data_IF_777827573995
#
_entry.id   IF_777827573995
#
_cell.length_a   1.000
_cell.length_b   1.000
_cell.length_c   1.000
_cell.angle_alpha   90.00
_cell.angle_beta   90.00
_cell.angle_gamma   90.00
#
_symmetry.space_group_name_H-M   'P 1'
#
loop_
_entity.id
_entity.type
_entity.pdbx_description
1 polymer ?
#
# COMPACT_ATOMS: atom_id res chain seq x y z
N UNK A 1 0.82 17.25 -10.58
CA UNK A 1 -0.26 17.43 -11.23
C UNK A 1 -1.33 18.42 -10.52
N UNK A 2 -1.85 19.11 -11.16
CA UNK A 2 -3.11 20.59 -11.17
C UNK A 2 -3.74 19.94 -10.08
N UNK A 3 -5.20 20.80 -9.33
CA UNK A 3 -6.15 19.90 -8.40
C UNK A 3 -6.85 19.71 -9.58
N UNK A 4 -7.43 20.08 -10.64
CA UNK A 4 -8.22 20.31 -11.60
C UNK A 4 -7.80 18.31 -12.57
N UNK A 5 -6.52 18.12 -12.67
CA UNK A 5 -5.88 16.59 -13.07
C UNK A 5 -6.74 15.65 -12.36
N UNK A 6 -6.26 15.84 -10.34
CA UNK A 6 -6.51 15.26 -9.71
C UNK A 6 -7.81 15.11 -9.63
N UNK A 7 -8.93 15.92 -9.93
CA UNK A 7 -10.38 15.81 -9.63
C UNK A 7 -11.17 15.16 -10.98
N UNK A 8 -10.40 15.63 -12.38
CA UNK A 8 -10.72 14.58 -13.49
C UNK A 8 -10.04 13.32 -12.97
N UNK A 9 -8.99 12.97 -12.43
CA UNK A 9 -8.71 11.44 -12.41
C UNK A 9 -9.48 10.65 -11.53
N UNK A 10 -10.10 11.24 -10.47
CA UNK A 10 -11.10 11.12 -9.74
C UNK A 10 -12.20 10.67 -10.09
N UNK A 11 -12.72 11.56 -10.92
CA UNK A 11 -13.97 11.41 -11.56
C UNK A 11 -13.85 10.39 -12.27
N UNK A 12 -12.79 9.88 -13.47
CA UNK A 12 -12.77 8.98 -14.44
C UNK A 12 -12.82 7.60 -13.57
N UNK A 13 -12.26 7.54 -12.61
CA UNK A 13 -12.01 6.40 -11.46
C UNK A 13 -13.46 6.05 -10.98
N UNK A 14 -14.36 7.34 -10.81
CA UNK A 14 -15.66 6.87 -10.13
C UNK A 14 -16.73 6.86 -11.56
N UNK A 15 -16.27 6.95 -12.46
CA UNK A 15 -16.99 6.49 -13.68
C UNK A 15 -16.97 5.38 -14.36
N UNK A 16 -15.66 4.82 -14.27
CA UNK A 16 -15.03 3.40 -14.28
C UNK A 16 -15.99 2.53 -13.13
N UNK A 17 -15.96 2.88 -11.97
CA UNK A 17 -16.61 2.14 -10.37
C UNK A 17 -18.21 2.10 -11.10
N UNK A 18 -18.63 2.17 -11.62
CA UNK A 18 -20.23 2.59 -11.53
C UNK A 18 -20.48 1.35 -12.21
N UNK A 19 -19.49 1.00 -13.75
CA UNK A 19 -19.83 -0.48 -14.35
C UNK A 19 -18.81 -1.60 -13.48
N UNK A 20 -17.80 -1.23 -13.19
CA UNK A 20 -17.32 -2.45 -12.14
C UNK A 20 -17.73 -2.93 -10.86
N UNK A 21 -18.56 -1.93 -10.05
CA UNK A 21 -19.26 -2.47 -8.87
C UNK A 21 -20.27 -3.46 -9.19
N UNK A 22 -20.97 -3.61 -10.54
CA UNK A 22 -21.76 -4.18 -10.97
C UNK A 22 -21.54 -5.65 -11.28
N UNK A 23 -19.99 -5.64 -11.50
CA UNK A 23 -19.02 -7.17 -11.69
C UNK A 23 -19.57 -8.30 -10.89
N UNK A 24 -19.56 -9.80 -11.01
CA UNK A 24 -19.75 -10.73 -10.11
C UNK A 24 -18.18 -10.89 -9.24
N UNK A 25 -17.98 -11.33 -7.98
CA UNK A 25 -17.06 -11.41 -6.98
C UNK A 25 -16.18 -12.31 -7.64
N UNK A 26 -16.63 -13.53 -8.11
CA UNK A 26 -15.95 -14.45 -9.20
C UNK A 26 -14.69 -13.80 -10.27
N UNK A 27 -15.60 -12.74 -11.00
CA UNK A 27 -14.86 -12.08 -11.92
C UNK A 27 -13.84 -10.63 -11.27
N UNK A 28 -13.84 -10.36 -10.30
CA UNK A 28 -13.13 -9.45 -9.54
C UNK A 28 -11.54 -10.61 -9.27
N UNK A 29 -12.29 -11.64 -8.52
CA UNK A 29 -10.96 -12.48 -7.97
C UNK A 29 -10.20 -12.86 -8.96
N UNK A 30 -10.98 -13.14 -9.96
CA UNK A 30 -9.97 -13.90 -11.30
C UNK A 30 -9.08 -12.72 -11.91
N UNK A 31 -9.56 -11.75 -12.04
CA UNK A 31 -8.33 -10.49 -12.25
C UNK A 31 -7.19 -10.28 -11.12
N UNK A 32 -7.43 -10.18 -10.18
CA UNK A 32 -6.96 -10.15 -8.82
C UNK A 32 -5.67 -11.45 -8.76
N UNK A 33 -6.58 -12.29 -8.89
CA UNK A 33 -5.60 -13.81 -9.51
C UNK A 33 -4.76 -13.74 -10.02
N UNK A 34 -5.00 -13.41 -11.21
CA UNK A 34 -3.88 -13.27 -12.60
C UNK A 34 -3.13 -12.05 -12.92
N UNK A 35 -3.22 -11.03 -11.88
CA UNK A 35 -2.54 -9.87 -11.30
C UNK A 35 -1.49 -10.81 -10.70
N UNK A 36 -2.04 -11.57 -9.51
CA UNK A 36 -1.57 -11.77 -8.07
C UNK A 36 0.67 -13.04 -9.49
N UNK A 37 -0.45 -13.57 -10.67
CA UNK A 37 0.17 -14.55 -10.52
C UNK A 37 1.53 -14.16 -11.49
N UNK A 38 0.96 -13.02 -12.39
CA UNK A 38 2.02 -12.61 -13.19
C UNK A 38 3.03 -11.62 -12.06
N UNK A 39 2.55 -11.24 -10.79
CA UNK A 39 3.75 -10.58 -10.05
C UNK A 39 4.30 -11.70 -9.44
N UNK A 40 4.07 -12.63 -9.51
CA UNK A 40 4.94 -14.11 -9.26
C UNK A 40 5.84 -14.10 -10.27
N UNK A 41 5.55 -14.79 -11.64
CA UNK A 41 6.05 -14.69 -12.70
C UNK A 41 7.39 -13.79 -12.93
N UNK A 42 6.90 -12.45 -12.48
CA UNK A 42 8.08 -11.12 -12.49
C UNK A 42 8.24 -10.30 -11.66
N UNK A 43 8.60 -12.03 -10.57
CA UNK A 43 9.10 -11.09 -9.13
C UNK A 43 10.05 -10.64 -9.23
N UNK A 44 10.71 -10.63 -10.02
CA UNK A 44 12.93 -10.19 -9.93
C UNK A 44 12.88 -9.23 -11.01
N UNK A 45 12.18 -8.28 -11.85
CA UNK A 45 12.03 -7.32 -12.54
C UNK A 45 11.40 -7.07 -11.35
N UNK A 46 10.12 -7.13 -10.80
CA UNK A 46 9.06 -6.32 -9.89
C UNK A 46 9.96 -5.80 -8.63
N UNK A 47 10.92 -6.33 -8.03
CA UNK A 47 12.18 -6.38 -6.86
C UNK A 47 13.09 -5.70 -7.15
N UNK A 48 13.52 -5.82 -8.71
CA UNK A 48 14.48 -4.67 -9.04
C UNK A 48 14.48 -3.23 -9.41
N UNK A 49 13.37 -3.15 -9.64
CA UNK A 49 12.31 -1.81 -9.93
C UNK A 49 12.05 -0.92 -8.76
N UNK A 50 11.78 -1.96 -7.93
CA UNK A 50 11.19 -1.93 -6.37
C UNK A 50 12.64 -1.30 -5.99
N UNK A 51 13.45 -2.18 -5.46
CA UNK A 51 15.06 -1.70 -4.89
C UNK A 51 15.47 -0.34 -5.44
N UNK A 52 15.16 0.07 -6.66
CA UNK A 52 16.26 0.95 -7.91
C UNK A 52 15.76 2.38 -6.98
N UNK A 53 14.31 2.38 -7.01
CA UNK A 53 13.30 3.43 -6.98
C UNK A 53 13.35 3.92 -5.34
N UNK A 54 13.28 2.65 -4.39
CA UNK A 54 13.30 3.02 -3.12
C UNK A 54 14.14 2.74 -1.97
N UNK A 55 15.53 2.36 -2.55
CA UNK A 55 16.78 2.37 -2.29
C UNK A 55 16.76 0.80 -1.55
N UNK A 56 15.72 0.10 -0.90
CA UNK A 56 15.87 -1.22 -1.30
C UNK A 56 16.50 -2.19 -1.69
N UNK A 57 17.40 -2.94 -0.47
CA UNK A 57 17.72 -4.47 -1.03
C UNK A 57 16.75 -4.82 -1.16
N UNK A 58 17.49 -5.85 -2.82
CA UNK A 58 16.62 -6.46 -3.61
C UNK A 58 16.14 -7.88 -2.29
N UNK A 59 16.44 -8.25 -1.20
CA UNK A 59 15.49 -9.04 -0.32
C UNK A 59 14.55 -8.64 0.21
N UNK A 60 15.11 -7.26 0.49
CA UNK A 60 13.74 -6.55 1.66
C UNK A 60 12.54 -5.90 0.31
N UNK A 61 13.04 -5.45 -0.90
CA UNK A 61 11.82 -5.46 -1.53
C UNK A 61 10.92 -6.81 -2.04
N UNK A 62 11.83 -8.11 -2.40
CA UNK A 62 10.89 -9.34 -1.74
C UNK A 62 9.79 -9.34 -1.05
N UNK A 63 10.47 -9.29 -0.05
CA UNK A 63 9.68 -9.36 1.40
C UNK A 63 8.35 -8.15 1.46
N UNK A 64 8.76 -6.80 0.73
CA UNK A 64 7.80 -5.63 0.63
C UNK A 64 6.42 -5.70 -0.10
N UNK A 65 6.79 -6.53 -1.60
CA UNK A 65 6.14 -6.69 -2.77
C UNK A 65 5.12 -7.98 -2.62
N UNK A 66 5.84 -8.85 -2.10
CA UNK A 66 5.12 -10.60 -2.04
C UNK A 66 4.60 -10.79 -1.01
N UNK A 67 4.52 -9.49 -0.57
CA UNK A 67 2.91 -9.97 1.01
C UNK A 67 1.65 -9.54 0.39
N UNK A 68 1.38 -10.95 -0.38
CA UNK A 68 0.32 -11.18 -1.00
C UNK A 68 -0.97 -12.21 -0.21
N UNK A 69 -0.73 -12.10 1.16
CA UNK A 69 -1.61 -13.87 1.46
C UNK A 69 -3.33 -13.36 1.16
N UNK A 70 -3.29 -12.17 1.07
CA UNK A 70 -5.07 -12.09 0.93
C UNK A 70 -5.70 -12.86 0.03
N UNK A 71 -5.30 -12.98 -1.07
CA UNK A 71 -5.32 -13.45 -1.99
C UNK A 71 -6.32 -15.18 -2.55
N UNK A 72 -5.91 -16.25 -1.63
CA UNK A 72 -6.41 -17.53 -1.02
C UNK A 72 -7.49 -16.97 -0.25
N UNK A 73 -7.90 -16.66 0.63
CA UNK A 73 -8.90 -16.67 1.59
C UNK A 73 -9.59 -14.82 1.23
N UNK A 74 -9.69 -14.36 0.20
CA UNK A 74 -10.14 -12.46 0.24
C UNK A 74 -11.89 -13.21 0.29
N UNK A 75 -12.64 -14.10 0.16
CA UNK A 75 -13.89 -14.05 0.27
C UNK A 75 -14.64 -13.91 1.97
N UNK A 76 -13.40 -14.68 2.75
CA UNK A 76 -13.53 -14.68 4.22
C UNK A 76 -13.27 -13.73 5.19
N UNK A 77 -12.23 -13.22 4.80
CA UNK A 77 -11.11 -12.16 5.14
C UNK A 77 -11.69 -10.90 4.55
N UNK A 78 -12.79 -10.64 3.25
CA UNK A 78 -12.35 -9.27 3.13
C UNK A 78 -13.94 -9.19 3.33
N UNK A 79 -15.08 -10.21 4.03
CA UNK A 79 -16.58 -10.47 4.53
C UNK A 79 -16.29 -9.40 5.82
N UNK A 80 -15.46 -9.02 6.53
CA UNK A 80 -15.51 -8.30 7.30
C UNK A 80 -14.37 -6.99 7.30
N UNK A 81 -13.36 -7.35 6.74
CA UNK A 81 -12.39 -6.24 6.11
C UNK A 81 -12.32 -5.42 5.19
N UNK A 82 -12.29 -3.97 4.96
CA UNK A 82 -12.28 -2.89 4.05
C UNK A 82 -10.89 -3.02 3.38
N UNK A 83 -10.20 -4.07 2.98
CA UNK A 83 -9.04 -4.18 2.52
C UNK A 83 -8.53 -4.69 0.86
N UNK A 84 -9.46 -4.38 0.30
CA UNK A 84 -9.28 -4.42 -1.18
C UNK A 84 -10.41 -3.57 -1.97
N UNK A 85 -9.57 -2.57 -1.92
CA UNK A 85 -10.97 -1.05 -3.06
C UNK A 85 -11.52 -1.79 -4.67
N UNK A 86 -10.47 -2.56 -5.13
CA UNK A 86 -11.06 -3.32 -6.65
C UNK A 86 -12.01 -4.36 -6.07
N UNK A 87 -11.60 -5.52 -5.02
CA UNK A 87 -12.18 -6.88 -4.42
C UNK A 87 -13.50 -6.25 -4.05
N UNK A 88 -13.64 -5.20 -3.49
CA UNK A 88 -15.01 -4.59 -3.24
C UNK A 88 -15.58 -4.07 -4.17
N UNK A 89 -15.31 -3.78 -5.35
CA UNK A 89 -15.81 -3.03 -6.43
C UNK A 89 -15.81 -1.33 -6.29
N UNK A 90 -14.90 -1.13 -5.55
CA UNK A 90 -14.83 0.33 -5.57
C UNK A 90 -13.55 0.82 -6.74
N UNK A 91 -13.63 1.93 -7.46
CA UNK A 91 -12.16 2.56 -8.01
C UNK A 91 -11.46 2.84 -7.08
N UNK A 92 -10.15 3.33 -7.48
CA UNK A 92 -8.89 3.65 -6.47
C UNK A 92 -8.17 4.67 -6.83
N UNK A 93 -7.74 5.21 -6.64
CA UNK A 93 -6.74 6.48 -7.19
C UNK A 93 -5.46 6.40 -5.81
N UNK A 94 -4.30 6.28 -6.23
CA UNK A 94 -3.16 5.99 -5.56
C UNK A 94 -2.30 7.21 -5.27
N UNK A 95 -2.20 7.82 -4.48
CA UNK A 95 -1.00 8.81 -4.11
C UNK A 95 0.06 8.65 -3.97
N UNK A 96 1.51 8.23 -4.40
CA UNK A 96 2.71 7.63 -4.05
C UNK A 96 3.49 8.79 -3.65
N UNK A 97 4.39 8.78 -2.57
CA UNK A 97 5.18 9.37 -2.06
C UNK A 97 6.08 9.67 -3.78
N UNK A 98 6.12 10.86 -4.23
CA UNK A 98 7.06 11.71 -4.80
C UNK A 98 8.73 11.16 -5.22
N UNK A 99 9.34 10.32 -3.75
CA UNK A 99 10.57 10.00 -3.92
C UNK A 99 10.66 8.65 -4.17
N UNK A 100 9.56 8.07 -4.64
CA UNK A 100 8.97 6.73 -5.45
C UNK A 100 7.88 6.82 -6.47
N UNK A 101 8.00 8.32 -6.96
CA UNK A 101 7.23 8.17 -8.43
C UNK A 101 7.77 7.52 -9.92
N UNK A 102 8.99 6.89 -9.32
CA UNK A 102 9.23 6.40 -11.10
C UNK A 102 8.45 4.51 -11.29
N UNK A 103 8.82 4.31 -9.55
CA UNK A 103 8.15 2.53 -10.08
C UNK A 103 6.73 2.51 -9.90
N UNK A 104 5.80 4.14 -9.01
CA UNK A 104 4.61 4.09 -9.50
C UNK A 104 4.07 3.83 -10.86
N UNK A 105 4.95 4.72 -11.84
CA UNK A 105 4.14 4.59 -13.23
C UNK A 105 4.62 3.45 -13.72
N UNK A 106 5.17 2.68 -13.03
CA UNK A 106 5.45 1.20 -14.00
C UNK A 106 4.41 0.26 -13.40
N UNK A 107 4.03 0.24 -12.29
CA UNK A 107 3.11 -0.28 -11.54
C UNK A 107 1.40 0.55 -12.14
N UNK A 108 1.40 1.34 -12.33
CA UNK A 108 0.30 1.62 -13.45
C UNK A 108 0.13 1.30 -14.29
N UNK A 109 1.44 1.01 -15.13
CA UNK A 109 1.05 0.32 -16.79
C UNK A 109 0.81 -1.07 -16.43
N UNK A 110 1.39 -1.77 -15.49
CA UNK A 110 0.81 -3.28 -15.40
C UNK A 110 -0.59 -3.64 -14.94
N UNK A 111 -1.02 -2.32 -14.11
CA UNK A 111 -2.49 -2.30 -13.45
C UNK A 111 -3.92 -2.07 -14.83
N UNK A 112 -2.92 -1.23 -15.50
CA UNK A 112 -4.32 -0.87 -16.57
C UNK A 112 -3.87 -2.22 -17.93
N UNK A 113 -3.12 -3.03 -18.03
CA UNK A 113 -3.03 -4.23 -18.85
C UNK A 113 -3.84 -5.02 -18.40
N UNK A 114 -3.63 -5.45 -17.07
CA UNK A 114 -4.62 -6.11 -16.44
C UNK A 114 -6.13 -5.95 -16.21
N UNK A 115 -6.07 -4.75 -15.97
CA UNK A 115 -7.82 -3.93 -16.44
C UNK A 115 -8.41 -4.23 -17.57
N UNK A 116 -7.34 -3.45 -18.82
CA UNK A 116 -7.74 -3.38 -20.02
C UNK A 116 -7.89 -5.25 -20.69
N UNK A 117 -7.10 -6.29 -20.21
CA UNK A 117 -7.05 -8.10 -20.88
C UNK A 117 -8.75 -8.30 -20.15
N UNK A 118 -9.55 -7.89 -19.34
CA UNK A 118 -10.68 -8.52 -18.63
C UNK A 118 -11.42 -7.54 -18.91
N UNK A 119 -11.30 -6.53 -19.92
CA UNK A 119 -12.66 -5.61 -20.44
C UNK A 119 -13.13 -4.70 -18.96
N UNK A 120 -12.08 -4.54 -18.29
CA UNK A 120 -12.39 -3.76 -17.33
C UNK A 120 -11.59 -2.12 -17.76
N UNK A 121 -12.77 -1.03 -17.28
CA UNK A 121 -12.05 0.39 -18.00
C UNK A 121 -10.35 0.64 -17.06
N UNK A 122 -9.41 0.98 -17.66
CA UNK A 122 -8.46 1.35 -17.24
C UNK A 122 -7.99 2.22 -16.32
N UNK A 123 -8.86 3.56 -16.27
CA UNK A 123 -9.60 4.35 -15.05
C UNK A 123 -9.58 3.61 -13.61
N UNK A 124 -10.36 2.86 -13.89
CA UNK A 124 -10.74 2.45 -12.56
C UNK A 124 -9.51 2.49 -11.22
N UNK A 125 -8.51 2.09 -11.79
CA UNK A 125 -7.32 2.41 -10.46
C UNK A 125 -6.71 3.45 -11.45
N UNK A 126 -6.03 4.43 -11.34
CA UNK A 126 -5.17 5.69 -11.22
C UNK A 126 -4.29 5.89 -10.25
N UNK A 127 -3.09 6.71 -10.64
CA UNK A 127 -2.13 6.78 -10.10
C UNK A 127 -1.59 8.64 -9.97
N UNK A 128 -1.64 8.84 -9.13
CA UNK A 128 -1.45 10.63 -9.14
C UNK A 128 -0.28 10.87 -8.35
N UNK A 129 0.59 11.57 -8.89
CA UNK A 129 1.89 12.15 -8.82
C UNK A 129 1.95 13.50 -8.54
N UNK A 130 2.60 13.96 -7.43
CA UNK A 130 2.64 15.17 -6.85
C UNK A 130 3.30 15.07 -4.98
N UNK A 131 3.19 16.35 -4.78
CA UNK A 131 3.67 16.81 -3.80
C UNK A 131 2.24 17.14 -2.86
N UNK A 132 2.57 17.67 -1.86
CA UNK A 132 1.49 17.76 -0.81
C UNK A 132 0.46 18.55 -1.50
N UNK A 133 0.33 19.28 -2.55
CA UNK A 133 -0.60 19.65 -3.20
C UNK A 133 -1.94 18.56 -3.77
N UNK A 134 -1.23 18.21 -4.05
CA UNK A 134 -1.70 16.46 -4.77
C UNK A 134 -2.52 15.72 -4.49
N UNK A 135 -1.63 15.40 -3.24
CA UNK A 135 -2.41 14.78 -1.88
C UNK A 135 -3.49 15.75 -1.48
N UNK A 136 -3.48 16.78 -0.96
CA UNK A 136 -4.55 17.72 -0.26
C UNK A 136 -5.99 17.28 -1.52
N UNK A 137 -5.28 17.87 -2.88
CA UNK A 137 -6.60 17.89 -3.76
C UNK A 137 -7.14 16.40 -3.77
N UNK A 138 -6.31 15.39 -3.41
CA UNK A 138 -6.76 13.99 -3.70
C UNK A 138 -7.94 13.84 -2.45
N UNK A 139 -7.63 13.99 -1.06
CA UNK A 139 -8.36 14.39 0.33
C UNK A 139 -9.74 14.76 0.41
N UNK A 140 -9.90 16.11 -0.77
CA UNK A 140 -10.98 16.80 -0.26
C UNK A 140 -12.06 16.14 -2.05
N UNK A 141 -11.57 14.96 -2.71
CA UNK A 141 -12.28 14.20 -3.55
C UNK A 141 -12.65 12.91 -3.24
N UNK A 142 -11.98 12.57 -2.21
CA UNK A 142 -12.29 10.88 -1.70
C UNK A 142 -13.00 10.39 -0.90
N UNK A 143 -14.35 9.25 -0.83
CA UNK A 143 -14.65 8.94 -0.05
C UNK A 143 -14.58 7.98 1.24
N UNK A 144 -13.00 7.52 0.92
CA UNK A 144 -12.77 6.93 1.57
C UNK A 144 -11.16 6.85 1.52
N UNK A 145 -10.15 7.46 2.82
CA UNK A 145 -8.74 7.58 2.97
C UNK A 145 -7.87 6.62 3.70
N UNK A 146 -7.41 5.87 2.81
CA UNK A 146 -6.22 5.05 3.66
C UNK A 146 -4.74 5.72 3.44
N UNK A 147 -4.51 6.33 4.54
CA UNK A 147 -3.22 7.06 4.43
C UNK A 147 -1.96 6.28 5.36
N UNK A 148 -0.64 6.00 4.55
CA UNK A 148 0.66 5.74 5.25
C UNK A 148 1.70 6.49 5.17
N UNK A 149 1.94 7.08 6.04
CA UNK A 149 3.13 7.64 6.41
C UNK A 149 3.55 8.61 7.91
N UNK A 150 4.27 9.18 8.49
CA UNK A 150 3.80 9.87 9.69
C UNK A 150 3.10 10.19 10.71
N UNK A 151 2.91 10.49 11.44
CA UNK A 151 1.61 10.73 12.45
C UNK A 151 1.18 12.03 12.30
N UNK A 152 2.41 13.02 12.08
CA UNK A 152 2.14 14.77 12.02
C UNK A 152 1.01 14.17 10.69
N UNK A 153 1.70 14.07 9.38
CA UNK A 153 0.64 14.66 8.27
C UNK A 153 -0.40 13.47 8.72
N UNK A 154 -0.62 12.53 9.53
CA UNK A 154 -2.10 11.65 9.73
C UNK A 154 -2.78 12.50 9.88
N UNK A 155 -2.22 13.38 11.44
CA UNK A 155 -3.48 14.30 11.96
C UNK A 155 -4.00 15.56 10.95
N UNK A 156 -2.91 15.67 10.06
CA UNK A 156 -3.14 16.80 9.23
C UNK A 156 -4.63 16.43 8.30
N UNK A 157 -4.39 15.02 7.67
CA UNK A 157 -5.21 14.43 6.72
C UNK A 157 -6.86 14.00 7.60
N UNK A 158 -6.66 13.70 8.85
CA UNK A 158 -7.83 13.57 9.42
C UNK A 158 -8.62 14.86 10.53
N UNK A 159 -8.00 16.06 10.08
CA UNK A 159 -8.73 17.39 10.34
C UNK A 159 -9.08 17.54 9.47
N UNK A 160 -8.87 17.48 7.99
CA UNK A 160 -9.30 18.02 6.64
C UNK A 160 -10.89 16.88 6.01
N UNK A 161 -10.37 15.44 6.49
CA UNK A 161 -12.00 14.52 6.47
C UNK A 161 -12.79 14.80 7.09
N UNK A 162 -12.29 15.34 8.55
CA UNK A 162 -13.52 15.30 9.23
C UNK A 162 -14.64 16.80 9.01
N UNK A 163 -14.17 17.48 7.96
CA UNK A 163 -14.68 18.80 7.20
C UNK A 163 -16.17 17.90 6.50
N UNK A 164 -15.85 16.79 6.09
CA UNK A 164 -16.53 16.22 5.11
C UNK A 164 -17.74 14.69 5.95
N UNK A 165 -16.95 14.29 6.73
CA UNK A 165 -17.40 12.84 7.53
C UNK A 165 -16.57 11.61 7.15
N UNK A 166 -15.29 12.08 5.84
CA UNK A 166 -15.09 11.35 5.19
C UNK A 166 -14.48 9.48 6.07
N UNK A 167 -14.38 8.35 5.70
CA UNK A 167 -13.74 7.28 6.17
C UNK A 167 -12.17 7.45 6.52
N UNK A 168 -11.46 7.62 7.80
CA UNK A 168 -10.33 7.45 7.35
C UNK A 168 -9.55 6.22 8.12
N UNK A 169 -8.35 5.59 7.02
CA UNK A 169 -7.42 4.42 7.83
C UNK A 169 -6.05 5.26 7.96
N UNK A 170 -5.87 5.37 9.21
CA UNK A 170 -4.48 5.86 9.29
C UNK A 170 -4.15 4.47 9.43
N UNK A 171 -2.65 4.22 8.66
CA UNK A 171 -1.40 3.76 8.93
C UNK A 171 -0.24 4.21 9.23
N UNK A 172 -0.16 4.80 10.36
CA UNK A 172 1.09 5.55 11.11
C UNK A 172 2.25 5.15 11.60
N UNK A 173 3.49 5.37 11.24
CA UNK A 173 4.66 4.71 11.50
C UNK A 173 4.90 4.99 13.11
N UNK A 174 5.00 3.55 13.84
CA UNK A 174 5.12 3.05 15.08
C UNK A 174 7.07 3.07 15.62
N UNK A 175 6.95 3.06 16.52
CA UNK A 175 8.55 2.45 17.42
C UNK A 175 8.87 1.69 18.08
N UNK A 176 8.19 0.50 17.65
CA UNK A 176 8.18 -0.42 18.34
C UNK A 176 9.35 -1.19 19.07
N UNK A 177 9.14 -1.56 19.95
CA UNK A 177 10.05 -2.02 20.76
C UNK A 177 10.19 -3.88 21.37
N UNK A 178 11.13 -4.78 21.26
CA UNK A 178 11.66 -5.58 21.76
C UNK A 178 11.83 -5.77 23.37
N UNK A 179 11.30 -6.41 24.08
CA UNK A 179 11.42 -6.81 25.43
C UNK A 179 12.59 -8.35 25.68
N UNK A 180 13.30 -8.22 25.82
CA UNK A 180 14.24 -10.00 26.22
C UNK A 180 14.60 -9.70 27.87
N UNK A 181 13.70 -10.62 28.26
CA UNK A 181 13.80 -11.71 29.46
C UNK A 181 15.17 -12.52 29.46
N UNK A 182 15.37 -12.80 30.84
CA UNK A 182 16.50 -13.50 31.59
C UNK A 182 16.36 -15.20 31.33
N UNK A 183 15.45 -15.79 30.42
CA UNK A 183 15.75 -17.05 29.89
C UNK A 183 15.21 -16.77 28.46
N UNK A 184 15.92 -15.52 27.32
CA UNK A 184 16.09 -15.75 26.37
C UNK A 184 17.24 -16.33 25.64
N UNK A 185 16.98 -17.51 24.60
CA UNK A 185 17.75 -17.75 23.67
C UNK A 185 18.81 -16.44 23.38
N UNK A 186 19.83 -16.11 23.67
CA UNK A 186 20.78 -15.13 23.10
C UNK A 186 21.35 -14.89 21.85
N UNK A 187 21.69 -16.05 21.42
CA UNK A 187 21.94 -15.80 19.98
C UNK A 187 20.93 -15.62 18.79
N UNK A 188 19.56 -16.20 19.25
CA UNK A 188 18.60 -16.06 18.82
C UNK A 188 18.26 -14.62 18.17
N UNK A 189 17.83 -14.03 19.78
CA UNK A 189 17.88 -12.41 20.05
C UNK A 189 18.83 -11.54 18.85
N UNK A 190 19.99 -11.55 19.19
CA UNK A 190 20.79 -11.03 18.18
C UNK A 190 20.60 -11.40 16.86
N UNK A 191 20.31 -12.55 16.28
CA UNK A 191 19.61 -12.32 14.89
C UNK A 191 18.42 -12.13 14.50
N UNK A 192 17.49 -11.94 15.24
CA UNK A 192 16.22 -10.51 15.18
C UNK A 192 16.23 -9.33 15.18
N UNK A 193 16.86 -9.04 16.29
CA UNK A 193 17.50 -7.91 16.62
C UNK A 193 18.09 -6.78 15.19
N UNK A 194 19.21 -7.79 14.87
CA UNK A 194 20.10 -7.08 13.98
C UNK A 194 19.36 -6.83 12.91
N UNK A 195 18.44 -8.00 12.09
CA UNK A 195 17.11 -7.73 11.36
C UNK A 195 15.94 -6.59 11.89
N UNK A 196 15.62 -6.75 12.79
CA UNK A 196 14.47 -5.60 12.97
C UNK A 196 15.00 -4.34 13.06
N UNK A 197 16.07 -3.90 13.30
CA UNK A 197 16.63 -2.80 13.47
C UNK A 197 16.84 -2.28 12.15
N UNK A 198 17.91 -2.68 11.29
CA UNK A 198 18.86 -2.56 10.40
C UNK A 198 18.13 -3.25 9.07
N UNK A 199 16.70 -3.75 8.75
CA UNK A 199 16.16 -3.93 7.80
C UNK A 199 15.63 -2.31 6.93
N UNK A 200 16.06 -2.75 5.89
CA UNK A 200 15.37 -1.58 5.23
C UNK A 200 16.34 -0.09 5.63
N UNK A 201 17.20 -0.61 5.71
CA UNK A 201 17.69 1.06 6.68
C UNK A 201 17.47 1.64 7.38
N UNK A 202 16.70 0.71 8.12
CA UNK A 202 15.39 1.56 9.59
C UNK A 202 14.76 2.32 9.13
N UNK A 203 14.15 1.97 7.57
CA UNK A 203 12.93 2.44 6.99
C UNK A 203 11.31 1.76 7.01
N UNK A 204 11.39 1.24 7.96
CA UNK A 204 10.39 0.03 8.43
C UNK A 204 9.02 0.52 9.07
N UNK A 205 8.33 0.53 8.58
CA UNK A 205 7.35 1.06 10.10
C UNK A 205 6.75 0.02 11.36
N UNK A 206 7.48 -1.50 11.10
CA UNK A 206 7.07 -2.35 11.74
C UNK A 206 8.64 -2.48 12.14
N UNK A 207 9.33 -1.49 12.08
CA UNK A 207 11.02 -2.07 12.51
C UNK A 207 11.31 -1.79 14.17
N UNK A 208 12.07 -2.61 14.81
CA UNK A 208 12.46 -2.54 15.99
C UNK A 208 13.06 -1.13 15.95
N UNK A 209 13.21 -0.35 16.99
CA UNK A 209 13.35 0.66 17.37
C UNK A 209 14.14 1.06 18.83
N UNK A 210 13.69 0.36 19.48
CA UNK A 210 14.08 -0.03 20.90
C UNK A 210 14.50 -1.52 21.63
N UNK A 211 15.69 -1.98 21.88
CA UNK A 211 15.11 -2.64 22.96
C UNK A 211 15.59 -2.62 24.13
N UNK A 212 14.77 -3.19 25.26
CA UNK A 212 14.51 -3.80 26.69
C UNK A 212 15.24 -4.74 27.38
N UNK A 213 16.27 -4.59 27.96
CA UNK A 213 17.13 -6.02 27.86
C UNK A 213 17.10 -6.27 29.30
N UNK A 214 16.90 -7.28 29.78
CA UNK A 214 16.98 -7.41 31.39
C UNK A 214 18.84 -7.47 31.83
N UNK A 215 18.69 -6.66 33.35
CA UNK A 215 19.97 -6.79 33.52
C UNK A 215 21.45 -7.77 33.60
N UNK A 216 20.55 -8.91 33.29
CA UNK A 216 21.57 -10.16 33.62
C UNK A 216 21.71 -10.62 32.33
N UNK A 217 21.27 -10.22 31.41
CA UNK A 217 22.18 -10.23 29.98
C UNK A 217 22.99 -9.54 29.22
#
# INVERSE_FOLDING_TARGET
MTLAEVVETVTRSRQAQREYAMTPFTKRRAILTKLLHWIMENQEVVCRVTARDSGKTIVDASFGELICWSIANGEKVLAPEYRGAVMAGNGCVVKASEHASWYTRYWQTILRLALRKHGVDEALIAVVNGWADAGEALIQCADKITFIASPAVGKQVMKKASETLDLVVLKIGGRDAAVICDDCDFNQVVQIAMRGIFQNYDQNCIGLERLVVHIKI
#
